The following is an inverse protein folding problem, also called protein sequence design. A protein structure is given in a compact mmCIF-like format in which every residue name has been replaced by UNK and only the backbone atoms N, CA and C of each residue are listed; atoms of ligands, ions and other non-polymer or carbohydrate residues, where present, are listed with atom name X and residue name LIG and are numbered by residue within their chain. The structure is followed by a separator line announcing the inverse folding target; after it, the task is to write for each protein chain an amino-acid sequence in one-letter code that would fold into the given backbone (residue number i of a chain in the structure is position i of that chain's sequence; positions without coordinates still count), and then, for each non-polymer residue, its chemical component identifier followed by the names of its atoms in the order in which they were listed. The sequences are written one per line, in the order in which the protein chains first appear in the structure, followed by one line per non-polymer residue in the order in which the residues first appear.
data_IF_595739316585
#
_entry.id   IF_595739316585
#
_cell.length_a   1.000
_cell.length_b   1.000
_cell.length_c   1.000
_cell.angle_alpha   90.00
_cell.angle_beta   90.00
_cell.angle_gamma   90.00
#
_symmetry.space_group_name_H-M   'P 1'
#
loop_
_entity.id
_entity.type
_entity.pdbx_description
1 polymer ?
2 non-polymer ?
#
# COMPACT_ATOMS: atom_id res chain seq x y z
N UNK A 4 3.62 20.10 8.08
CA UNK A 4 2.47 19.53 8.80
C UNK A 4 2.76 18.14 9.43
N UNK A 5 3.94 17.52 9.08
CA UNK A 5 4.36 16.20 9.58
C UNK A 5 4.81 16.23 11.06
N UNK A 6 3.83 16.06 11.98
CA UNK A 6 4.04 16.08 13.43
C UNK A 6 3.72 14.74 14.10
N UNK A 7 4.56 14.33 15.07
CA UNK A 7 4.44 13.05 15.79
C UNK A 7 3.86 13.21 17.19
N UNK A 8 3.51 12.07 17.80
CA UNK A 8 3.02 11.96 19.18
C UNK A 8 4.03 11.13 20.00
N UNK A 9 3.78 10.95 21.31
CA UNK A 9 4.66 10.18 22.19
C UNK A 9 4.66 8.70 21.86
N UNK A 10 3.47 8.08 21.70
CA UNK A 10 3.33 6.66 21.36
C UNK A 10 4.01 6.32 20.01
N UNK A 11 3.96 7.25 19.01
CA UNK A 11 4.58 7.08 17.69
C UNK A 11 6.09 7.24 17.72
N UNK A 12 6.61 8.17 18.56
CA UNK A 12 8.05 8.37 18.75
C UNK A 12 8.64 7.17 19.50
N UNK A 13 7.87 6.62 20.47
CA UNK A 13 8.24 5.48 21.31
C UNK A 13 8.45 4.21 20.45
N UNK A 14 7.49 3.94 19.52
CA UNK A 14 7.49 2.80 18.60
C UNK A 14 8.61 2.91 17.56
N UNK A 15 8.84 4.14 17.02
CA UNK A 15 9.89 4.44 16.03
C UNK A 15 11.29 4.28 16.62
N UNK A 16 11.43 4.59 17.92
CA UNK A 16 12.65 4.48 18.71
C UNK A 16 13.00 2.99 18.90
N UNK A 17 12.03 2.18 19.40
CA UNK A 17 12.17 0.74 19.61
C UNK A 17 12.64 0.00 18.36
N UNK A 18 11.98 0.27 17.19
CA UNK A 18 12.29 -0.34 15.90
C UNK A 18 13.76 -0.13 15.52
N UNK A 19 14.25 1.14 15.66
CA UNK A 19 15.65 1.54 15.38
C UNK A 19 16.63 0.74 16.26
N UNK A 20 16.28 0.59 17.56
CA UNK A 20 17.03 -0.15 18.55
C UNK A 20 17.11 -1.65 18.15
N UNK A 21 15.96 -2.26 17.80
CA UNK A 21 15.85 -3.63 17.29
C UNK A 21 16.73 -3.80 16.03
N UNK A 22 16.62 -2.85 15.08
CA UNK A 22 17.33 -2.82 13.79
C UNK A 22 18.84 -2.74 13.95
N UNK A 23 19.31 -1.89 14.89
CA UNK A 23 20.74 -1.68 15.13
C UNK A 23 21.41 -2.94 15.68
N UNK A 24 20.65 -3.72 16.49
CA UNK A 24 21.07 -5.01 17.04
C UNK A 24 21.38 -6.05 15.93
N UNK A 25 20.76 -5.90 14.73
CA UNK A 25 20.99 -6.76 13.56
C UNK A 25 22.14 -6.13 12.75
N UNK A 26 23.10 -6.97 12.35
CA UNK A 26 24.24 -6.55 11.56
C UNK A 26 24.01 -6.71 10.08
N UNK A 27 25.00 -7.25 9.36
CA UNK A 27 24.87 -7.51 7.92
C UNK A 27 23.93 -8.72 7.73
N UNK A 28 23.13 -8.72 6.66
CA UNK A 28 22.20 -9.83 6.42
C UNK A 28 22.79 -10.89 5.46
N UNK A 29 22.54 -12.21 5.74
CA UNK A 29 23.07 -13.36 4.97
C UNK A 29 22.01 -14.49 4.83
N UNK A 30 21.82 -15.16 3.61
CA UNK A 30 20.80 -16.23 3.42
C UNK A 30 20.74 -17.15 4.61
N UNK A 31 21.93 -17.60 5.06
CA UNK A 31 22.10 -18.61 6.10
C UNK A 31 21.65 -18.12 7.49
N UNK A 32 21.34 -16.82 7.66
CA UNK A 32 20.83 -16.31 8.93
C UNK A 32 19.32 -16.46 9.04
N UNK A 33 18.64 -16.74 7.92
CA UNK A 33 17.18 -16.81 7.88
C UNK A 33 16.60 -18.21 7.90
N UNK A 34 15.58 -18.36 8.74
CA UNK A 34 14.83 -19.57 8.95
C UNK A 34 13.38 -19.25 8.61
N UNK A 35 12.82 -19.95 7.59
CA UNK A 35 11.43 -19.82 7.12
C UNK A 35 10.42 -20.27 8.20
N UNK A 36 9.31 -19.49 8.37
CA UNK A 36 8.22 -19.75 9.32
C UNK A 36 6.98 -20.18 8.54
N UNK A 37 6.59 -19.35 7.56
CA UNK A 37 5.43 -19.55 6.69
C UNK A 37 5.61 -18.76 5.37
N UNK A 38 4.59 -18.77 4.51
CA UNK A 38 4.57 -18.02 3.27
C UNK A 38 3.40 -17.04 3.32
N UNK A 39 3.69 -15.77 2.99
CA UNK A 39 2.70 -14.67 2.94
C UNK A 39 2.30 -14.38 1.48
N UNK A 40 2.80 -15.23 0.57
CA UNK A 40 2.52 -15.25 -0.86
C UNK A 40 2.86 -14.05 -1.73
N UNK A 41 2.87 -14.31 -3.06
CA UNK A 41 3.14 -13.34 -4.14
C UNK A 41 2.08 -12.24 -4.21
N UNK A 42 2.51 -10.98 -4.28
CA UNK A 42 3.90 -10.58 -4.32
C UNK A 42 4.23 -9.86 -5.60
N UNK A 43 4.42 -8.53 -5.49
CA UNK A 43 4.74 -7.61 -6.58
C UNK A 43 6.27 -7.61 -6.85
N UNK A 44 6.74 -8.72 -7.43
CA UNK A 44 8.12 -8.98 -7.76
C UNK A 44 8.44 -10.47 -7.79
N UNK A 45 8.13 -11.15 -6.69
CA UNK A 45 8.32 -12.57 -6.47
C UNK A 45 7.52 -13.08 -5.28
N UNK A 46 8.14 -13.90 -4.43
CA UNK A 46 7.48 -14.48 -3.25
C UNK A 46 7.80 -13.70 -1.96
N UNK A 47 6.94 -13.86 -0.93
CA UNK A 47 7.11 -13.21 0.37
C UNK A 47 6.94 -14.27 1.47
N UNK A 48 7.95 -14.47 2.32
CA UNK A 48 7.88 -15.43 3.42
C UNK A 48 8.06 -14.72 4.76
N UNK A 49 7.35 -15.21 5.80
CA UNK A 49 7.53 -14.70 7.17
C UNK A 49 8.70 -15.56 7.63
N UNK A 50 9.81 -14.90 8.02
CA UNK A 50 11.05 -15.59 8.42
C UNK A 50 11.57 -15.11 9.78
N UNK A 51 12.49 -15.88 10.37
CA UNK A 51 13.13 -15.54 11.63
C UNK A 51 14.60 -15.36 11.39
N UNK A 52 15.13 -14.17 11.73
CA UNK A 52 16.56 -13.91 11.61
C UNK A 52 17.14 -14.51 12.89
N UNK A 53 17.61 -15.80 12.78
CA UNK A 53 18.15 -16.66 13.84
C UNK A 53 19.05 -15.93 14.85
N UNK A 54 20.17 -15.25 14.44
CA UNK A 54 21.01 -14.56 15.43
C UNK A 54 20.25 -13.61 16.37
N UNK A 55 19.46 -12.66 15.81
CA UNK A 55 18.69 -11.68 16.60
C UNK A 55 17.32 -12.17 17.13
N UNK A 56 16.84 -13.31 16.60
CA UNK A 56 15.55 -13.88 16.98
C UNK A 56 14.35 -13.09 16.51
N UNK A 57 14.60 -12.05 15.69
CA UNK A 57 13.58 -11.19 15.11
C UNK A 57 12.73 -11.92 14.09
N UNK A 58 11.46 -11.48 13.96
CA UNK A 58 10.56 -11.97 12.91
C UNK A 58 10.45 -10.87 11.82
N UNK A 59 10.78 -11.24 10.58
CA UNK A 59 10.78 -10.32 9.46
C UNK A 59 9.95 -10.92 8.33
N UNK A 60 9.82 -10.15 7.28
CA UNK A 60 9.21 -10.57 6.04
C UNK A 60 10.36 -10.50 5.06
N UNK A 61 10.47 -11.49 4.20
CA UNK A 61 11.56 -11.53 3.24
C UNK A 61 11.00 -11.63 1.84
N UNK A 62 11.34 -10.66 1.00
CA UNK A 62 10.90 -10.67 -0.39
C UNK A 62 12.00 -11.27 -1.25
N UNK A 63 11.67 -12.32 -2.01
CA UNK A 63 12.62 -13.03 -2.87
C UNK A 63 12.25 -12.74 -4.33
N UNK A 64 13.07 -11.94 -4.99
CA UNK A 64 12.85 -11.58 -6.39
C UNK A 64 13.89 -12.34 -7.21
N UNK A 65 13.49 -13.51 -7.75
CA UNK A 65 14.41 -14.36 -8.52
C UNK A 65 14.79 -13.76 -9.86
N UNK A 66 15.99 -13.18 -9.90
CA UNK A 66 16.60 -12.56 -11.06
C UNK A 66 18.04 -13.07 -11.16
N UNK A 67 18.31 -13.97 -12.12
CA UNK A 67 19.64 -14.53 -12.33
C UNK A 67 20.51 -13.55 -13.17
N UNK A 68 20.78 -12.36 -12.57
CA UNK A 68 21.54 -11.25 -13.12
C UNK A 68 23.00 -11.21 -12.61
N UNK A 69 23.86 -10.44 -13.31
CA UNK A 69 25.29 -10.27 -13.03
C UNK A 69 25.57 -9.52 -11.69
N UNK A 70 26.79 -9.66 -11.09
CA UNK A 70 27.06 -8.95 -9.81
C UNK A 70 27.10 -7.41 -9.87
N UNK A 71 27.15 -6.84 -11.09
CA UNK A 71 27.17 -5.40 -11.32
C UNK A 71 25.78 -4.83 -11.08
N UNK A 72 24.77 -5.47 -11.69
CA UNK A 72 23.34 -5.11 -11.61
C UNK A 72 22.86 -5.07 -10.14
N UNK A 73 22.94 -6.23 -9.44
CA UNK A 73 22.49 -6.42 -8.06
C UNK A 73 23.09 -5.44 -7.05
N UNK A 74 24.42 -5.18 -7.12
CA UNK A 74 25.10 -4.27 -6.20
C UNK A 74 24.60 -2.82 -6.31
N UNK A 75 24.21 -2.38 -7.54
CA UNK A 75 23.64 -1.06 -7.79
C UNK A 75 22.24 -0.94 -7.17
N UNK A 76 21.44 -2.04 -7.23
CA UNK A 76 20.11 -2.13 -6.63
C UNK A 76 20.21 -1.93 -5.11
N UNK A 77 21.07 -2.74 -4.44
CA UNK A 77 21.35 -2.70 -2.99
C UNK A 77 21.70 -1.27 -2.54
N UNK A 78 22.58 -0.60 -3.31
CA UNK A 78 23.03 0.77 -3.09
C UNK A 78 21.84 1.75 -3.03
N UNK A 79 20.87 1.59 -3.95
CA UNK A 79 19.66 2.41 -4.02
C UNK A 79 18.70 2.08 -2.85
N UNK A 80 18.55 0.77 -2.51
CA UNK A 80 17.68 0.31 -1.41
C UNK A 80 18.21 0.73 -0.03
N UNK A 81 19.50 1.13 0.04
CA UNK A 81 20.15 1.60 1.28
C UNK A 81 19.57 2.95 1.72
N UNK A 82 18.92 3.69 0.79
CA UNK A 82 18.28 4.99 1.06
C UNK A 82 17.18 4.83 2.15
N UNK A 83 16.47 3.70 2.10
CA UNK A 83 15.40 3.32 3.03
C UNK A 83 15.83 3.24 4.49
N UNK A 84 17.15 3.15 4.78
CA UNK A 84 17.67 3.11 6.16
C UNK A 84 17.43 4.45 6.90
N UNK A 85 17.31 5.55 6.12
CA UNK A 85 17.06 6.93 6.57
C UNK A 85 15.56 7.13 6.84
N UNK A 86 14.72 6.31 6.15
CA UNK A 86 13.26 6.30 6.22
C UNK A 86 12.71 6.02 7.61
N UNK A 87 12.05 7.01 8.22
CA UNK A 87 11.47 6.85 9.54
C UNK A 87 10.07 7.43 9.65
N UNK A 88 9.07 6.63 9.27
CA UNK A 88 7.66 7.03 9.30
C UNK A 88 6.79 5.98 9.95
N UNK A 89 5.83 6.39 10.80
CA UNK A 89 4.89 5.40 11.36
C UNK A 89 3.83 4.97 10.34
N UNK A 90 3.93 5.51 9.11
CA UNK A 90 3.01 5.28 8.00
C UNK A 90 3.66 4.54 6.84
N UNK A 91 4.92 4.14 7.00
CA UNK A 91 5.69 3.41 5.99
C UNK A 91 6.27 2.17 6.69
N UNK A 92 6.20 0.98 6.02
CA UNK A 92 6.73 -0.29 6.55
C UNK A 92 8.22 -0.17 6.80
N UNK A 93 8.69 -0.68 7.93
CA UNK A 93 10.10 -0.70 8.32
C UNK A 93 10.99 -1.48 7.37
N UNK A 94 12.23 -1.03 7.19
CA UNK A 94 13.23 -1.68 6.34
C UNK A 94 14.36 -2.18 7.22
N UNK A 95 14.82 -3.42 6.97
CA UNK A 95 15.93 -4.03 7.70
C UNK A 95 17.20 -4.09 6.84
N UNK A 96 17.08 -4.41 5.56
CA UNK A 96 18.20 -4.51 4.64
C UNK A 96 17.90 -5.31 3.39
N UNK A 97 18.78 -5.18 2.38
CA UNK A 97 18.73 -5.89 1.11
C UNK A 97 20.05 -6.64 0.90
N UNK A 98 20.02 -7.70 0.09
CA UNK A 98 21.20 -8.50 -0.23
C UNK A 98 20.91 -9.50 -1.34
N UNK A 99 21.97 -9.96 -2.02
CA UNK A 99 21.85 -10.99 -3.05
C UNK A 99 22.38 -12.28 -2.46
N UNK A 100 21.86 -13.40 -2.97
CA UNK A 100 22.19 -14.77 -2.61
C UNK A 100 21.65 -15.69 -3.70
N UNK A 101 22.45 -16.74 -4.04
CA UNK A 101 22.21 -17.81 -5.01
C UNK A 101 20.86 -17.72 -5.76
N UNK A 102 20.79 -16.78 -6.71
CA UNK A 102 19.62 -16.59 -7.55
C UNK A 102 18.72 -15.40 -7.28
N UNK A 103 18.40 -15.11 -5.99
CA UNK A 103 17.42 -14.08 -5.60
C UNK A 103 17.96 -12.82 -4.88
N UNK A 104 17.18 -11.70 -4.97
CA UNK A 104 17.42 -10.45 -4.26
C UNK A 104 16.47 -10.44 -3.08
N UNK A 105 17.02 -10.48 -1.88
CA UNK A 105 16.21 -10.52 -0.68
C UNK A 105 16.09 -9.13 -0.11
N UNK A 106 14.86 -8.73 0.23
CA UNK A 106 14.53 -7.46 0.85
C UNK A 106 13.86 -7.81 2.16
N UNK A 107 14.46 -7.39 3.26
CA UNK A 107 13.93 -7.70 4.56
C UNK A 107 13.29 -6.54 5.21
N UNK A 108 12.04 -6.73 5.61
CA UNK A 108 11.31 -5.64 6.21
C UNK A 108 10.50 -6.07 7.41
N UNK A 109 9.96 -5.06 8.13
CA UNK A 109 9.13 -5.22 9.30
C UNK A 109 7.94 -6.12 8.95
N UNK A 110 7.62 -7.08 9.84
CA UNK A 110 6.49 -7.98 9.67
C UNK A 110 5.22 -7.30 10.13
N UNK A 111 4.15 -7.46 9.33
CA UNK A 111 2.79 -6.93 9.53
C UNK A 111 1.82 -8.13 9.62
N UNK A 112 1.41 -8.47 10.89
CA UNK A 112 0.55 -9.62 11.21
C UNK A 112 -0.89 -9.53 10.65
N UNK A 113 -1.32 -8.32 10.27
CA UNK A 113 -2.63 -8.12 9.63
C UNK A 113 -2.56 -8.42 8.13
N UNK A 114 -1.34 -8.34 7.58
CA UNK A 114 -1.13 -8.54 6.16
C UNK A 114 -1.70 -7.40 5.34
N UNK A 115 -2.02 -7.68 4.05
CA UNK A 115 -2.54 -6.66 3.16
C UNK A 115 -4.05 -6.45 3.29
N UNK A 116 -4.52 -5.28 2.83
CA UNK A 116 -5.94 -4.95 2.83
C UNK A 116 -6.67 -5.77 1.73
N UNK A 117 -5.92 -6.31 0.74
CA UNK A 117 -6.51 -7.17 -0.27
C UNK A 117 -6.94 -8.49 0.45
N UNK A 118 -6.13 -8.90 1.44
CA UNK A 118 -6.38 -10.09 2.25
C UNK A 118 -7.51 -9.84 3.27
N UNK A 119 -7.48 -8.66 3.91
CA UNK A 119 -8.50 -8.23 4.87
C UNK A 119 -9.86 -8.08 4.14
N UNK A 120 -9.83 -7.62 2.88
CA UNK A 120 -11.02 -7.45 2.05
C UNK A 120 -11.76 -8.79 1.80
N UNK A 121 -11.02 -9.85 1.37
CA UNK A 121 -11.52 -11.20 1.09
C UNK A 121 -12.27 -11.74 2.29
N UNK A 122 -11.69 -11.60 3.49
CA UNK A 122 -12.32 -12.02 4.75
C UNK A 122 -13.55 -11.18 5.11
N UNK A 123 -13.41 -9.83 5.18
CA UNK A 123 -14.48 -8.92 5.61
C UNK A 123 -15.72 -8.83 4.71
N UNK A 124 -15.53 -9.02 3.41
CA UNK A 124 -16.60 -8.84 2.43
C UNK A 124 -16.42 -7.43 1.90
N UNK A 125 -16.74 -6.45 2.75
CA UNK A 125 -16.56 -5.03 2.50
C UNK A 125 -16.14 -4.31 3.82
N UNK A 126 -15.15 -3.41 3.74
CA UNK A 126 -14.63 -2.64 4.89
C UNK A 126 -15.59 -1.45 5.26
N UNK A 127 -15.92 -1.25 6.55
CA UNK A 127 -16.83 -0.14 6.90
C UNK A 127 -16.16 1.22 6.72
N UNK A 128 -17.00 2.24 6.38
CA UNK A 128 -16.59 3.61 6.07
C UNK A 128 -15.73 4.24 7.19
N UNK A 129 -16.12 4.08 8.50
CA UNK A 129 -15.32 4.64 9.61
C UNK A 129 -13.87 4.11 9.61
N UNK A 130 -13.71 2.81 9.25
CA UNK A 130 -12.40 2.15 9.12
C UNK A 130 -11.64 2.77 7.95
N UNK A 131 -12.32 2.98 6.79
CA UNK A 131 -11.70 3.60 5.63
C UNK A 131 -11.21 5.03 5.90
N UNK A 132 -11.79 5.71 6.89
CA UNK A 132 -11.33 7.03 7.34
C UNK A 132 -9.89 6.97 7.86
N UNK A 133 -9.62 6.05 8.82
CA UNK A 133 -8.30 5.78 9.37
C UNK A 133 -7.29 5.38 8.29
N UNK A 134 -7.73 4.55 7.34
CA UNK A 134 -6.90 4.08 6.22
C UNK A 134 -6.50 5.29 5.34
N UNK A 135 -7.50 6.14 5.01
CA UNK A 135 -7.32 7.32 4.20
C UNK A 135 -6.32 8.28 4.80
N UNK A 136 -6.46 8.58 6.12
CA UNK A 136 -5.52 9.40 6.88
C UNK A 136 -4.12 8.81 6.69
N UNK A 137 -3.96 7.49 6.96
CA UNK A 137 -2.69 6.78 6.86
C UNK A 137 -2.05 6.83 5.47
N UNK A 138 -2.81 6.58 4.41
CA UNK A 138 -2.29 6.64 3.04
C UNK A 138 -1.82 8.07 2.73
N UNK A 139 -2.61 9.08 3.17
CA UNK A 139 -2.33 10.51 2.94
C UNK A 139 -0.99 10.86 3.62
N UNK A 140 -0.90 10.63 4.94
CA UNK A 140 0.29 10.90 5.75
C UNK A 140 1.55 10.19 5.19
N UNK A 141 1.35 9.00 4.64
CA UNK A 141 2.40 8.20 4.03
C UNK A 141 2.92 8.86 2.77
N UNK A 142 2.02 9.11 1.81
CA UNK A 142 2.35 9.75 0.54
C UNK A 142 2.98 11.14 0.78
N UNK A 143 2.47 11.91 1.78
CA UNK A 143 2.99 13.24 2.18
C UNK A 143 4.46 13.10 2.62
N UNK A 144 4.77 12.06 3.43
CA UNK A 144 6.13 11.75 3.88
C UNK A 144 7.02 11.38 2.69
N UNK A 145 6.56 10.46 1.81
CA UNK A 145 7.30 10.02 0.63
C UNK A 145 7.74 11.20 -0.24
N UNK A 146 6.89 12.21 -0.38
CA UNK A 146 7.19 13.42 -1.14
C UNK A 146 8.23 14.30 -0.36
N UNK A 147 8.12 14.37 0.98
CA UNK A 147 8.99 15.21 1.80
C UNK A 147 10.37 14.64 2.05
N UNK A 148 10.52 13.73 3.04
CA UNK A 148 11.80 13.17 3.47
C UNK A 148 12.47 12.24 2.46
N UNK A 149 11.81 11.87 1.34
CA UNK A 149 12.40 10.96 0.36
C UNK A 149 12.23 11.41 -1.12
N UNK A 150 11.65 12.61 -1.36
CA UNK A 150 11.43 13.26 -2.66
C UNK A 150 11.06 12.33 -3.84
N UNK A 151 10.37 11.21 -3.53
CA UNK A 151 9.90 10.20 -4.50
C UNK A 151 8.41 9.88 -4.26
N UNK A 152 7.67 9.62 -5.33
CA UNK A 152 6.27 9.24 -5.20
C UNK A 152 6.18 7.71 -5.00
N UNK A 153 5.00 7.20 -4.58
CA UNK A 153 4.79 5.77 -4.35
C UNK A 153 4.83 5.01 -5.68
N UNK A 154 4.02 5.45 -6.67
CA UNK A 154 3.88 4.88 -8.01
C UNK A 154 3.12 3.54 -8.04
N UNK A 155 2.63 3.03 -6.88
CA UNK A 155 1.88 1.76 -6.83
C UNK A 155 0.90 1.64 -5.61
N UNK A 156 -0.14 2.50 -5.54
CA UNK A 156 -1.09 2.43 -4.42
C UNK A 156 -2.24 1.49 -4.75
N UNK A 157 -2.32 0.35 -4.07
CA UNK A 157 -3.39 -0.63 -4.22
C UNK A 157 -3.68 -1.34 -2.89
N UNK A 158 -4.85 -2.00 -2.70
CA UNK A 158 -5.15 -2.64 -1.42
C UNK A 158 -4.04 -3.61 -0.96
N UNK A 159 -3.46 -4.33 -1.94
CA UNK A 159 -2.36 -5.28 -1.73
C UNK A 159 -1.10 -4.63 -1.14
N UNK A 160 -0.91 -3.27 -1.27
CA UNK A 160 0.24 -2.52 -0.79
C UNK A 160 -0.01 -1.71 0.50
N UNK A 161 -1.24 -1.76 1.01
CA UNK A 161 -1.55 -1.14 2.30
C UNK A 161 -1.49 -2.28 3.34
N UNK A 162 -0.54 -2.21 4.29
CA UNK A 162 -0.35 -3.26 5.27
C UNK A 162 -0.78 -2.85 6.64
N UNK A 163 -1.47 -3.74 7.34
CA UNK A 163 -2.01 -3.43 8.66
C UNK A 163 -1.48 -4.37 9.73
N UNK A 164 -1.57 -3.99 11.00
CA UNK A 164 -1.16 -4.86 12.10
C UNK A 164 -2.10 -4.77 13.35
N UNK A 165 -1.97 -5.78 14.23
CA UNK A 165 -2.72 -5.96 15.49
C UNK A 165 -2.59 -4.79 16.48
N UNK A 166 -1.57 -3.91 16.33
CA UNK A 166 -1.38 -2.70 17.16
C UNK A 166 -2.21 -1.51 16.58
N UNK A 167 -2.95 -1.80 15.49
CA UNK A 167 -3.79 -0.88 14.75
C UNK A 167 -3.04 0.05 13.81
N UNK A 168 -1.82 -0.32 13.45
CA UNK A 168 -1.03 0.51 12.55
C UNK A 168 -1.35 0.21 11.09
N UNK A 169 -1.23 1.22 10.22
CA UNK A 169 -1.48 1.12 8.77
C UNK A 169 -0.26 1.76 8.09
N UNK A 170 0.38 1.00 7.20
CA UNK A 170 1.60 1.43 6.53
C UNK A 170 1.65 1.03 5.06
N UNK A 171 2.48 1.74 4.29
CA UNK A 171 2.69 1.47 2.87
C UNK A 171 3.93 0.62 2.58
N UNK A 172 3.83 -0.21 1.53
CA UNK A 172 4.85 -1.14 1.04
C UNK A 172 4.90 -1.09 -0.50
N UNK A 173 5.94 -1.74 -1.09
CA UNK A 173 6.26 -1.96 -2.51
C UNK A 173 6.07 -0.74 -3.39
N UNK A 174 6.75 0.34 -2.95
CA UNK A 174 6.84 1.62 -3.62
C UNK A 174 8.25 1.72 -4.19
N UNK A 175 8.34 2.19 -5.43
CA UNK A 175 9.59 2.33 -6.17
C UNK A 175 10.59 3.25 -5.54
N UNK A 176 11.65 2.65 -4.96
CA UNK A 176 12.78 3.35 -4.32
C UNK A 176 14.01 3.14 -5.21
N UNK A 177 14.24 1.90 -5.65
CA UNK A 177 15.35 1.55 -6.55
C UNK A 177 14.85 1.61 -7.99
N UNK A 178 15.42 2.54 -8.75
CA UNK A 178 15.13 2.74 -10.16
C UNK A 178 15.60 1.58 -11.00
N UNK A 179 16.80 1.04 -10.68
CA UNK A 179 17.40 -0.09 -11.38
C UNK A 179 16.72 -1.42 -11.09
N UNK A 180 16.04 -1.54 -9.91
CA UNK A 180 15.30 -2.76 -9.56
C UNK A 180 14.10 -2.92 -10.50
N UNK A 181 13.39 -1.79 -10.76
CA UNK A 181 12.24 -1.72 -11.67
C UNK A 181 12.72 -2.01 -13.10
N UNK A 182 13.89 -1.43 -13.47
CA UNK A 182 14.56 -1.58 -14.77
C UNK A 182 14.81 -3.05 -15.14
N UNK A 183 15.47 -3.81 -14.24
CA UNK A 183 15.75 -5.24 -14.45
C UNK A 183 14.47 -6.07 -14.33
N UNK A 184 13.39 -5.50 -13.75
CA UNK A 184 12.10 -6.16 -13.59
C UNK A 184 11.14 -5.90 -14.76
N UNK A 185 11.69 -5.61 -15.96
CA UNK A 185 10.92 -5.37 -17.17
C UNK A 185 10.22 -6.65 -17.67
N UNK A 186 10.80 -7.84 -17.37
CA UNK A 186 10.24 -9.14 -17.79
C UNK A 186 8.92 -9.49 -17.04
N UNK A 187 8.83 -10.00 -15.78
CA UNK A 187 9.71 -10.50 -14.68
C UNK A 187 8.71 -10.71 -13.54
N UNK A 188 7.66 -9.84 -13.54
CA UNK A 188 6.50 -9.76 -12.65
C UNK A 188 5.51 -8.75 -13.26
N UNK A 189 5.92 -7.45 -13.34
CA UNK A 189 5.16 -6.30 -13.88
C UNK A 189 3.79 -6.12 -13.15
N UNK A 190 3.75 -5.16 -12.22
CA UNK A 190 2.58 -4.83 -11.40
C UNK A 190 1.35 -4.41 -12.19
N UNK A 191 0.14 -4.79 -11.68
CA UNK A 191 -1.15 -4.52 -12.33
C UNK A 191 -1.42 -3.00 -12.50
N UNK A 192 -1.84 -2.65 -13.73
CA UNK A 192 -2.08 -1.28 -14.17
C UNK A 192 -3.54 -0.86 -14.02
N UNK A 193 -4.37 -1.75 -13.46
CA UNK A 193 -5.79 -1.54 -13.18
C UNK A 193 -6.02 -0.44 -12.14
N UNK A 194 -5.00 -0.10 -11.33
CA UNK A 194 -5.11 0.96 -10.33
C UNK A 194 -4.47 2.28 -10.77
N UNK A 195 -3.83 2.28 -11.95
CA UNK A 195 -3.17 3.47 -12.48
C UNK A 195 -4.15 4.45 -13.06
N UNK A 196 -3.91 5.76 -12.80
CA UNK A 196 -4.74 6.90 -13.23
C UNK A 196 -4.99 6.90 -14.73
N UNK A 197 -6.03 7.56 -15.28
CA UNK A 197 -6.20 7.51 -16.75
C UNK A 197 -5.14 8.33 -17.50
N UNK A 198 -4.29 9.10 -16.75
CA UNK A 198 -3.19 9.87 -17.32
C UNK A 198 -1.88 9.06 -17.36
N UNK A 199 -1.72 8.06 -16.46
CA UNK A 199 -0.54 7.21 -16.48
C UNK A 199 -0.69 6.18 -17.58
N UNK A 200 -1.94 5.78 -17.90
CA UNK A 200 -2.26 4.86 -19.00
C UNK A 200 -2.27 5.61 -20.36
N UNK A 201 -1.84 6.88 -20.35
CA UNK A 201 -1.71 7.76 -21.51
C UNK A 201 -0.25 8.27 -21.60
N UNK A 202 0.58 7.91 -20.61
CA UNK A 202 1.97 8.30 -20.50
C UNK A 202 2.18 9.77 -20.13
N UNK A 203 1.11 10.59 -20.23
CA UNK A 203 1.11 12.03 -19.95
C UNK A 203 1.30 12.33 -18.46
N UNK A 204 1.74 13.58 -18.12
CA UNK A 204 2.11 14.13 -16.81
C UNK A 204 1.63 13.30 -15.58
N UNK A 205 2.59 12.84 -14.76
CA UNK A 205 2.29 12.01 -13.59
C UNK A 205 3.10 12.36 -12.33
N UNK A 206 2.41 13.01 -11.38
CA UNK A 206 2.96 13.40 -10.08
C UNK A 206 2.23 12.61 -9.01
N UNK A 207 2.22 13.13 -7.78
CA UNK A 207 1.52 12.55 -6.64
C UNK A 207 0.00 12.43 -6.94
N UNK A 208 -0.43 12.98 -8.09
CA UNK A 208 -1.81 13.00 -8.57
C UNK A 208 -2.29 11.65 -9.00
N UNK A 209 -1.37 10.78 -9.43
CA UNK A 209 -1.68 9.43 -9.88
C UNK A 209 -1.86 8.54 -8.67
N UNK A 210 -1.12 8.86 -7.58
CA UNK A 210 -1.19 8.17 -6.28
C UNK A 210 -2.57 8.39 -5.65
N UNK A 211 -3.10 9.63 -5.79
CA UNK A 211 -4.39 10.06 -5.26
C UNK A 211 -5.51 9.31 -6.00
N UNK A 212 -5.42 9.18 -7.34
CA UNK A 212 -6.42 8.43 -8.12
C UNK A 212 -6.49 6.96 -7.61
N UNK A 213 -5.28 6.34 -7.51
CA UNK A 213 -5.05 4.98 -7.05
C UNK A 213 -5.70 4.79 -5.67
N UNK A 214 -5.49 5.76 -4.76
CA UNK A 214 -6.09 5.73 -3.43
C UNK A 214 -7.61 5.75 -3.50
N UNK A 215 -8.17 6.72 -4.19
CA UNK A 215 -9.61 6.81 -4.33
C UNK A 215 -10.28 5.56 -4.85
N UNK A 216 -9.58 4.84 -5.77
CA UNK A 216 -10.09 3.64 -6.42
C UNK A 216 -9.98 2.44 -5.50
N UNK A 217 -8.87 2.38 -4.72
CA UNK A 217 -8.64 1.36 -3.69
C UNK A 217 -9.79 1.49 -2.69
N UNK A 218 -10.06 2.74 -2.23
CA UNK A 218 -11.13 3.06 -1.31
C UNK A 218 -12.49 2.65 -1.80
N UNK A 219 -12.77 2.80 -3.10
CA UNK A 219 -14.08 2.45 -3.65
C UNK A 219 -14.22 0.94 -3.59
N UNK A 220 -13.19 0.24 -4.10
CA UNK A 220 -13.15 -1.22 -4.07
C UNK A 220 -13.36 -1.80 -2.66
N UNK A 221 -12.70 -1.24 -1.63
CA UNK A 221 -12.82 -1.76 -0.28
C UNK A 221 -14.17 -1.50 0.34
N UNK A 222 -14.80 -0.40 -0.05
CA UNK A 222 -16.09 0.03 0.45
C UNK A 222 -17.20 -0.84 -0.09
N UNK A 223 -17.16 -1.18 -1.40
CA UNK A 223 -18.19 -1.98 -2.06
C UNK A 223 -17.93 -3.48 -2.02
N UNK A 224 -16.67 -3.86 -1.84
CA UNK A 224 -16.23 -5.25 -1.79
C UNK A 224 -16.01 -5.88 -3.15
N UNK A 225 -15.74 -5.05 -4.18
CA UNK A 225 -15.53 -5.50 -5.57
C UNK A 225 -14.68 -4.47 -6.30
N UNK A 226 -13.85 -4.90 -7.28
CA UNK A 226 -13.12 -3.93 -8.10
C UNK A 226 -14.19 -3.13 -8.87
N UNK A 227 -14.17 -1.79 -8.71
CA UNK A 227 -15.26 -0.93 -9.23
C UNK A 227 -15.57 -0.91 -10.71
N UNK A 228 -14.55 -1.12 -11.56
CA UNK A 228 -14.65 -1.08 -13.01
C UNK A 228 -14.88 -2.50 -13.58
N UNK A 229 -15.92 -2.74 -14.38
CA UNK A 229 -16.94 -1.80 -14.83
C UNK A 229 -18.10 -1.61 -13.85
N UNK A 230 -18.66 -0.38 -13.74
CA UNK A 230 -19.80 -0.15 -12.84
C UNK A 230 -20.90 -1.21 -12.91
N UNK A 231 -21.21 -1.90 -11.79
CA UNK A 231 -22.24 -2.95 -11.83
C UNK A 231 -23.64 -2.37 -11.96
N UNK A 232 -24.59 -3.17 -12.49
CA UNK A 232 -25.98 -2.73 -12.62
C UNK A 232 -26.68 -2.76 -11.24
N UNK A 233 -27.84 -2.06 -11.12
CA UNK A 233 -28.64 -1.99 -9.88
C UNK A 233 -29.04 -3.39 -9.35
N UNK A 234 -29.06 -4.43 -10.23
CA UNK A 234 -29.36 -5.83 -9.90
C UNK A 234 -28.22 -6.45 -9.05
N UNK A 235 -26.97 -5.99 -9.30
CA UNK A 235 -25.77 -6.39 -8.56
C UNK A 235 -25.65 -5.54 -7.28
N UNK A 236 -26.43 -4.43 -7.20
CA UNK A 236 -26.51 -3.53 -6.04
C UNK A 236 -27.52 -4.06 -5.01
N UNK A 237 -28.56 -4.79 -5.49
CA UNK A 237 -29.59 -5.46 -4.66
C UNK A 237 -28.90 -6.65 -3.98
N UNK A 238 -28.09 -7.37 -4.79
CA UNK A 238 -27.26 -8.52 -4.44
C UNK A 238 -26.21 -8.11 -3.39
N UNK A 239 -25.64 -6.88 -3.53
CA UNK A 239 -24.61 -6.32 -2.63
C UNK A 239 -25.16 -5.69 -1.33
N UNK A 240 -26.01 -4.65 -1.45
CA UNK A 240 -26.55 -3.90 -0.31
C UNK A 240 -28.05 -4.13 -0.08
N UNK A 241 -28.85 -3.99 -1.14
CA UNK A 241 -30.30 -4.15 -1.11
C UNK A 241 -31.07 -2.86 -0.85
N UNK A 242 -30.72 -1.78 -1.59
CA UNK A 242 -31.35 -0.46 -1.48
N UNK A 272 -17.36 -10.90 -17.97
CA UNK A 272 -15.92 -11.08 -17.74
C UNK A 272 -15.05 -10.28 -18.72
N UNK A 273 -14.58 -9.09 -18.28
CA UNK A 273 -13.79 -8.14 -19.05
C UNK A 273 -12.26 -8.35 -18.90
N UNK A 274 -11.55 -8.42 -20.04
CA UNK A 274 -10.10 -8.60 -20.08
C UNK A 274 -9.35 -7.31 -19.72
N UNK A 275 -8.10 -7.44 -19.22
CA UNK A 275 -7.20 -6.37 -18.75
C UNK A 275 -7.04 -5.21 -19.75
N UNK A 276 -6.82 -5.50 -21.04
CA UNK A 276 -6.66 -4.48 -22.08
C UNK A 276 -7.95 -3.68 -22.32
N UNK A 277 -9.11 -4.36 -22.27
CA UNK A 277 -10.46 -3.80 -22.41
C UNK A 277 -10.77 -2.87 -21.20
N UNK A 278 -10.42 -3.34 -19.98
CA UNK A 278 -10.58 -2.68 -18.69
C UNK A 278 -9.82 -1.35 -18.64
N UNK A 279 -8.54 -1.37 -19.09
CA UNK A 279 -7.66 -0.21 -19.15
C UNK A 279 -8.13 0.81 -20.17
N UNK A 280 -8.76 0.35 -21.26
CA UNK A 280 -9.29 1.23 -22.30
C UNK A 280 -10.54 1.93 -21.75
N UNK A 281 -11.35 1.20 -20.93
CA UNK A 281 -12.55 1.71 -20.25
C UNK A 281 -12.18 2.82 -19.28
N UNK A 282 -11.07 2.66 -18.52
CA UNK A 282 -10.60 3.65 -17.56
C UNK A 282 -10.39 5.01 -18.24
N UNK A 283 -9.54 5.04 -19.27
CA UNK A 283 -9.17 6.26 -19.98
C UNK A 283 -10.36 6.91 -20.71
N UNK A 284 -11.25 6.09 -21.27
CA UNK A 284 -12.36 6.56 -22.07
C UNK A 284 -13.66 6.90 -21.32
N UNK A 285 -14.15 6.00 -20.47
CA UNK A 285 -15.44 6.16 -19.81
C UNK A 285 -15.41 6.92 -18.45
N UNK A 286 -16.59 7.43 -17.96
CA UNK A 286 -16.61 8.19 -16.70
C UNK A 286 -16.12 7.40 -15.48
N UNK A 287 -15.49 8.09 -14.48
CA UNK A 287 -14.94 7.41 -13.31
C UNK A 287 -15.95 6.72 -12.40
N UNK A 288 -15.50 5.70 -11.62
CA UNK A 288 -16.44 5.02 -10.69
C UNK A 288 -16.81 5.89 -9.50
N UNK A 289 -17.96 5.61 -8.88
CA UNK A 289 -18.42 6.38 -7.73
C UNK A 289 -19.02 5.44 -6.71
N UNK A 290 -19.16 5.88 -5.47
CA UNK A 290 -19.78 5.02 -4.46
C UNK A 290 -21.30 5.03 -4.68
N UNK A 291 -22.03 3.94 -4.36
CA UNK A 291 -23.50 3.98 -4.46
C UNK A 291 -24.11 4.98 -3.46
N UNK A 292 -25.24 5.61 -3.84
CA UNK A 292 -25.93 6.58 -3.00
C UNK A 292 -26.70 5.95 -1.82
N UNK A 293 -26.93 6.78 -0.79
CA UNK A 293 -27.67 6.37 0.39
C UNK A 293 -26.92 5.53 1.41
N UNK A 294 -26.28 4.44 0.93
CA UNK A 294 -25.47 3.50 1.72
C UNK A 294 -24.34 4.23 2.49
N UNK A 295 -23.58 5.07 1.75
CA UNK A 295 -22.44 5.82 2.25
C UNK A 295 -22.82 7.24 2.59
N UNK A 296 -21.93 7.91 3.36
CA UNK A 296 -22.13 9.29 3.77
C UNK A 296 -21.73 10.19 2.62
N UNK A 297 -22.30 11.40 2.59
CA UNK A 297 -22.00 12.32 1.51
C UNK A 297 -20.57 12.87 1.57
N UNK A 298 -20.01 13.13 2.79
CA UNK A 298 -18.60 13.57 2.96
C UNK A 298 -17.63 12.56 2.27
N UNK A 299 -17.88 11.26 2.50
CA UNK A 299 -17.06 10.17 1.95
C UNK A 299 -17.19 10.05 0.42
N UNK A 300 -18.41 10.23 -0.11
CA UNK A 300 -18.67 10.23 -1.55
C UNK A 300 -17.92 11.46 -2.13
N UNK A 301 -18.06 12.61 -1.47
CA UNK A 301 -17.33 13.78 -1.95
C UNK A 301 -15.81 13.55 -1.95
N UNK A 302 -15.29 12.97 -0.86
CA UNK A 302 -13.87 12.63 -0.74
C UNK A 302 -13.33 11.79 -1.91
N UNK A 303 -14.00 10.63 -2.20
CA UNK A 303 -13.62 9.73 -3.29
C UNK A 303 -13.82 10.40 -4.65
N UNK A 304 -14.85 11.30 -4.74
CA UNK A 304 -15.15 11.99 -6.00
C UNK A 304 -14.04 12.91 -6.39
N UNK A 305 -13.46 13.57 -5.40
CA UNK A 305 -12.32 14.46 -5.54
C UNK A 305 -11.05 13.70 -5.86
N UNK A 306 -10.99 12.40 -5.55
CA UNK A 306 -9.81 11.58 -5.85
C UNK A 306 -9.94 10.98 -7.26
N UNK A 307 -11.15 10.80 -7.74
CA UNK A 307 -11.35 10.12 -9.00
C UNK A 307 -11.76 11.03 -10.17
N UNK A 308 -11.37 12.32 -10.10
CA UNK A 308 -11.56 13.30 -11.17
C UNK A 308 -10.44 12.94 -12.20
N UNK A 309 -10.86 12.52 -13.45
CA UNK A 309 -9.95 12.07 -14.54
C UNK A 309 -8.87 13.08 -14.87
N UNK A 310 -9.23 14.39 -14.93
CA UNK A 310 -8.28 15.46 -15.19
C UNK A 310 -7.40 15.67 -13.94
N UNK A 311 -6.05 15.53 -14.06
CA UNK A 311 -5.17 15.69 -12.88
C UNK A 311 -5.12 17.07 -12.29
N UNK A 312 -5.34 18.09 -13.14
CA UNK A 312 -5.32 19.50 -12.71
C UNK A 312 -6.51 19.84 -11.78
N UNK A 313 -7.67 19.22 -12.06
CA UNK A 313 -8.87 19.42 -11.25
C UNK A 313 -8.92 18.44 -10.06
N UNK A 314 -8.20 17.30 -10.17
CA UNK A 314 -8.09 16.33 -9.09
C UNK A 314 -7.39 16.93 -7.86
N UNK A 315 -7.90 16.58 -6.69
CA UNK A 315 -7.45 17.08 -5.41
C UNK A 315 -6.02 16.72 -5.12
N UNK A 316 -5.29 17.67 -4.52
CA UNK A 316 -3.91 17.45 -4.10
C UNK A 316 -3.95 17.04 -2.64
N UNK A 317 -2.82 16.59 -2.08
CA UNK A 317 -2.72 16.16 -0.69
C UNK A 317 -3.12 17.20 0.33
N UNK A 318 -2.68 18.48 0.16
CA UNK A 318 -2.99 19.58 1.08
C UNK A 318 -4.51 19.69 1.23
N UNK A 319 -5.22 19.74 0.09
CA UNK A 319 -6.68 19.81 -0.01
C UNK A 319 -7.35 18.62 0.74
N UNK A 320 -6.91 17.41 0.41
CA UNK A 320 -7.39 16.15 1.01
C UNK A 320 -7.14 16.08 2.50
N UNK A 321 -5.95 16.52 2.95
CA UNK A 321 -5.51 16.52 4.34
C UNK A 321 -6.41 17.36 5.23
N UNK A 322 -7.30 18.21 4.64
CA UNK A 322 -8.23 19.09 5.37
C UNK A 322 -9.70 18.93 4.92
N UNK A 323 -9.98 17.98 4.04
CA UNK A 323 -11.32 17.68 3.55
C UNK A 323 -12.19 17.25 4.72
N UNK A 324 -13.48 17.60 4.68
CA UNK A 324 -14.46 17.26 5.72
C UNK A 324 -14.40 15.80 6.20
N UNK A 325 -14.22 14.85 5.27
CA UNK A 325 -14.16 13.42 5.59
C UNK A 325 -12.97 13.10 6.55
N UNK A 326 -11.79 13.66 6.22
CA UNK A 326 -10.56 13.49 6.98
C UNK A 326 -10.65 14.14 8.36
N UNK A 327 -11.21 15.37 8.41
CA UNK A 327 -11.38 16.14 9.64
C UNK A 327 -12.23 15.33 10.61
N UNK A 328 -13.38 14.84 10.11
CA UNK A 328 -14.34 14.02 10.82
C UNK A 328 -13.68 12.73 11.23
N UNK A 329 -12.97 12.05 10.32
CA UNK A 329 -12.33 10.76 10.62
C UNK A 329 -11.32 10.87 11.73
N UNK A 330 -10.44 11.90 11.69
CA UNK A 330 -9.39 12.17 12.70
C UNK A 330 -10.00 12.40 14.08
N UNK A 331 -11.13 13.09 14.14
CA UNK A 331 -11.89 13.41 15.33
C UNK A 331 -12.65 12.20 15.92
N UNK A 332 -12.91 11.14 15.10
CA UNK A 332 -13.60 9.93 15.60
C UNK A 332 -12.52 9.06 16.23
N UNK A 333 -12.86 8.37 17.33
CA UNK A 333 -11.89 7.45 17.96
C UNK A 333 -12.31 6.03 17.57
N UNK A 334 -11.86 5.64 16.38
CA UNK A 334 -12.21 4.36 15.76
C UNK A 334 -11.25 3.31 16.24
N UNK A 335 -11.82 2.22 16.82
CA UNK A 335 -11.03 1.10 17.30
C UNK A 335 -10.67 0.17 16.15
N UNK A 336 -9.60 0.54 15.45
CA UNK A 336 -9.16 -0.18 14.28
C UNK A 336 -8.66 -1.59 14.59
N UNK A 337 -7.76 -1.74 15.60
CA UNK A 337 -7.17 -3.03 16.00
C UNK A 337 -8.24 -4.02 16.40
N UNK A 338 -9.22 -3.51 17.17
CA UNK A 338 -10.40 -4.24 17.59
C UNK A 338 -11.11 -4.86 16.41
N UNK A 339 -11.54 -4.02 15.49
CA UNK A 339 -12.22 -4.43 14.27
C UNK A 339 -11.43 -5.45 13.50
N UNK A 340 -10.16 -5.14 13.28
CA UNK A 340 -9.26 -5.98 12.51
C UNK A 340 -9.17 -7.35 13.06
N UNK A 341 -8.80 -7.49 14.34
CA UNK A 341 -8.62 -8.78 15.00
C UNK A 341 -9.83 -9.67 14.88
N UNK A 342 -11.02 -9.11 15.14
CA UNK A 342 -12.32 -9.76 14.97
C UNK A 342 -12.55 -10.22 13.50
N UNK A 343 -12.23 -9.35 12.51
CA UNK A 343 -12.37 -9.64 11.08
C UNK A 343 -11.41 -10.72 10.56
N UNK A 344 -10.12 -10.66 10.90
CA UNK A 344 -9.21 -11.66 10.37
C UNK A 344 -8.98 -12.81 11.35
N UNK A 345 -9.73 -12.80 12.45
CA UNK A 345 -9.73 -13.82 13.49
C UNK A 345 -8.39 -14.05 14.13
N UNK A 346 -7.76 -12.98 14.64
CA UNK A 346 -6.44 -13.08 15.28
C UNK A 346 -6.49 -13.70 16.70
N UNK A 347 -5.79 -14.87 16.87
CA UNK A 347 -5.69 -15.64 18.12
X LIG B 1 4.76 -7.74 2.99
X LIG B 1 5.65 -7.13 5.36
X LIG B 1 3.88 -8.47 5.12
X LIG B 1 4.82 -7.73 4.38
X LIG B 1 3.72 -8.57 0.86
X LIG B 1 4.47 -7.48 -1.15
X LIG B 1 3.55 -6.30 -1.36
X LIG B 1 2.86 -9.19 4.49
X LIG B 1 2.82 -9.19 3.11
X LIG B 1 3.75 -8.49 2.35
X LIG B 1 5.27 -7.47 6.58
X LIG B 1 4.19 -8.30 6.43
X LIG B 1 4.57 -7.71 0.29
X LIG B 1 3.00 -9.32 0.24
#
# INVERSE_FOLDING_TARGET
GLEELELDEQQRKRLEAFLTQKQKVGELKDDDFEKISELGAGNGGVVFKVSHKPSGLVMARKLIHLEIKPAIRNQIIRELQVLHECNSPYIVGFYGAFYSDGEISICMEHMDGGSLDQVLKKAGRIPEQILGKVSIAVIKGLTYLREKHKIMHRDVKPSNILVNSRGEIKLCDFGVSGQLIDSMANSFVGTRSYMSPERLQGTHYSVQSDIWSMGLSLVEMAVGRYPIPPPDAKELELMFGCQVEGDAAETPPRPRTPGRPLNKKGMDSRPPMAIFELLDYIVNEPPPKLPSGVFSLEFQDFVNKCLIKNPAERADLKQLMVHAFIKRSDAEEVDFAGWLCSTIGLNQ
4W5 C4 C5 C8 C9 C10 C13 C14 C1 C2 C3 N6 N7 O11 O12
#
